data_IF_715274872106
#
_entry.id   IF_715274872106
#
_cell.length_a   1.000
_cell.length_b   1.000
_cell.length_c   1.000
_cell.angle_alpha   90.00
_cell.angle_beta   90.00
_cell.angle_gamma   90.00
#
_symmetry.space_group_name_H-M   'P 1'
#
loop_
_entity.id
_entity.type
_entity.pdbx_description
1 polymer ?
#
# COMPACT_ATOMS: atom_id res chain seq x y z
N UNK A 1 22.86 51.58 -28.13
CA UNK A 1 23.43 50.76 -29.62
C UNK A 1 23.00 49.27 -28.91
N UNK A 2 22.15 48.77 -28.66
CA UNK A 2 22.82 46.92 -28.19
C UNK A 2 23.33 46.12 -29.57
N UNK A 3 24.54 45.51 -28.78
CA UNK A 3 25.38 45.24 -30.24
C UNK A 3 25.00 42.99 -29.57
N UNK A 4 25.22 42.74 -30.72
CA UNK A 4 24.96 41.30 -30.82
C UNK A 4 25.50 40.17 -29.83
N UNK A 5 26.68 40.47 -29.57
CA UNK A 5 27.56 40.37 -28.60
C UNK A 5 26.84 40.63 -26.93
N UNK A 6 26.33 41.45 -26.88
CA UNK A 6 25.50 41.97 -25.59
C UNK A 6 24.33 41.12 -25.87
N UNK A 7 23.49 40.92 -27.02
CA UNK A 7 22.18 40.02 -27.01
C UNK A 7 22.56 38.72 -26.84
N UNK A 8 23.89 38.02 -26.64
CA UNK A 8 23.93 36.45 -26.54
C UNK A 8 24.17 36.46 -25.49
N UNK A 9 24.69 37.21 -24.49
CA UNK A 9 24.96 36.98 -23.47
C UNK A 9 23.77 37.24 -22.45
N UNK A 10 23.06 38.07 -22.83
CA UNK A 10 21.68 37.99 -21.80
C UNK A 10 20.93 36.93 -22.26
N UNK A 11 20.85 36.16 -23.22
CA UNK A 11 19.60 34.74 -23.58
C UNK A 11 20.81 33.85 -23.06
N UNK A 12 21.78 33.47 -22.22
CA UNK A 12 22.35 32.33 -21.83
C UNK A 12 21.99 32.45 -20.66
N UNK A 13 21.40 33.50 -19.57
CA UNK A 13 21.41 33.83 -18.48
C UNK A 13 19.75 33.46 -18.05
N UNK A 14 18.96 33.57 -19.05
CA UNK A 14 17.86 33.42 -18.98
C UNK A 14 17.17 31.86 -19.35
N UNK A 15 18.11 31.41 -20.27
CA UNK A 15 18.03 30.18 -20.58
C UNK A 15 18.35 29.05 -19.52
N UNK A 16 19.08 28.97 -18.45
CA UNK A 16 19.58 29.06 -17.32
C UNK A 16 18.89 28.54 -16.14
N UNK A 17 18.10 29.63 -16.43
CA UNK A 17 17.21 29.86 -15.05
C UNK A 17 15.77 28.80 -15.00
N UNK A 18 15.36 28.35 -16.29
CA UNK A 18 14.21 28.29 -16.80
C UNK A 18 14.70 26.43 -16.70
N UNK A 19 15.75 25.71 -16.75
CA UNK A 19 16.34 24.64 -16.78
C UNK A 19 16.61 24.14 -15.43
N UNK A 20 16.01 25.10 -14.36
CA UNK A 20 16.91 24.68 -12.97
C UNK A 20 15.54 24.79 -12.26
N UNK A 21 14.26 24.75 -12.82
CA UNK A 21 12.81 24.59 -12.12
C UNK A 21 12.97 23.11 -12.70
N UNK A 22 13.66 22.16 -12.45
CA UNK A 22 13.28 20.75 -12.57
C UNK A 22 12.03 20.08 -11.59
N UNK A 23 11.21 19.78 -12.38
CA UNK A 23 9.82 18.94 -11.92
C UNK A 23 10.35 17.64 -11.04
N UNK A 24 10.25 18.59 -9.75
CA UNK A 24 10.65 17.39 -8.76
C UNK A 24 9.07 16.77 -8.67
N UNK A 25 8.66 15.64 -9.05
CA UNK A 25 7.65 14.97 -8.11
C UNK A 25 7.69 15.15 -6.99
N UNK A 26 6.68 16.18 -6.41
CA UNK A 26 6.54 16.17 -4.82
C UNK A 26 5.73 14.85 -4.74
N UNK A 27 6.75 13.57 -4.68
CA UNK A 27 6.31 12.79 -4.15
C UNK A 27 6.26 13.20 -2.26
N UNK A 28 5.30 13.19 -2.33
CA UNK A 28 4.96 13.91 -0.67
C UNK A 28 5.00 12.13 0.07
N UNK A 29 6.21 12.18 0.85
CA UNK A 29 6.69 11.01 1.23
C UNK A 29 5.54 10.80 2.30
N UNK A 30 4.73 10.18 2.95
CA UNK A 30 3.71 9.79 3.54
C UNK A 30 4.24 9.49 5.18
N UNK A 31 4.27 10.54 5.91
CA UNK A 31 5.08 10.48 7.43
C UNK A 31 4.14 8.84 7.72
N UNK A 32 5.28 8.25 8.55
CA UNK A 32 5.19 7.14 8.60
C UNK A 32 3.70 6.71 9.67
N UNK A 33 2.53 6.34 9.44
CA UNK A 33 1.85 6.84 10.73
C UNK A 33 2.31 5.66 11.69
N UNK A 34 2.04 6.11 13.22
CA UNK A 34 2.64 5.71 13.68
C UNK A 34 1.48 4.45 14.22
N UNK A 35 1.72 3.13 13.52
CA UNK A 35 1.33 1.67 13.90
C UNK A 35 1.08 1.29 15.12
N UNK A 36 2.13 1.85 15.94
CA UNK A 36 3.18 0.88 17.09
C UNK A 36 1.53 1.35 18.05
N UNK A 37 0.96 2.75 18.30
CA UNK A 37 -0.01 3.12 19.38
C UNK A 37 -1.44 2.48 18.40
N UNK A 38 -1.59 1.91 17.86
CA UNK A 38 -2.59 1.73 17.10
C UNK A 38 -3.26 -0.01 18.33
N UNK A 39 -4.81 0.15 18.94
CA UNK A 39 -5.09 -1.05 19.45
C UNK A 39 -4.81 -2.08 18.66
N UNK A 40 -4.98 -3.63 19.57
CA UNK A 40 -4.64 -4.60 18.71
C UNK A 40 -5.90 -5.54 19.29
N UNK A 41 -6.19 -6.13 18.12
CA UNK A 41 -7.23 -7.38 18.49
C UNK A 41 -7.26 -8.62 18.07
N UNK A 42 -7.12 -9.47 18.46
CA UNK A 42 -7.04 -10.91 17.82
C UNK A 42 -8.25 -11.42 17.81
N UNK A 43 -8.32 -12.16 16.40
CA UNK A 43 -9.81 -12.77 16.03
C UNK A 43 -9.49 -13.99 15.98
N UNK A 44 -10.76 -14.80 16.53
CA UNK A 44 -10.65 -16.41 16.20
C UNK A 44 -11.59 -16.95 15.30
N UNK A 45 -10.62 -17.04 14.00
CA UNK A 45 -11.48 -17.69 12.75
C UNK A 45 -12.22 -19.08 13.00
N UNK A 46 -13.46 -19.17 11.93
CA UNK A 46 -14.42 -20.59 12.71
C UNK A 46 -14.21 -20.87 10.92
N UNK A 47 -14.62 -22.23 10.95
CA UNK A 47 -14.35 -23.06 9.76
C UNK A 47 -15.73 -22.09 8.83
N UNK A 48 -15.55 -22.74 6.89
CA UNK A 48 -16.63 -21.86 6.13
C UNK A 48 -17.71 -23.07 6.13
N UNK A 49 -18.41 -22.61 5.83
CA UNK A 49 -18.99 -21.27 4.97
C UNK A 49 -18.85 -20.23 6.23
N UNK A 50 -18.86 -20.44 7.73
CA UNK A 50 -19.64 -19.32 8.65
C UNK A 50 -18.48 -18.14 8.55
N UNK A 51 -18.92 -17.17 9.36
CA UNK A 51 -17.88 -15.84 9.18
C UNK A 51 -17.91 -15.67 10.62
N UNK A 52 -16.67 -15.51 10.92
CA UNK A 52 -16.32 -15.10 12.58
C UNK A 52 -16.55 -13.39 12.59
N UNK A 53 -17.24 -13.72 14.16
CA UNK A 53 -18.06 -12.68 14.99
C UNK A 53 -17.49 -11.27 14.20
N UNK A 54 -18.47 -10.46 13.77
CA UNK A 54 -17.71 -8.54 13.65
C UNK A 54 -18.83 -7.79 13.41
N UNK A 55 -18.81 -6.60 13.75
CA UNK A 55 -19.48 -5.50 13.35
C UNK A 55 -19.61 -4.71 12.12
N UNK A 56 -20.66 -4.63 11.27
CA UNK A 56 -21.16 -4.72 9.99
C UNK A 56 -20.36 -2.51 9.94
N UNK A 57 -20.77 -2.28 11.10
CA UNK A 57 -20.27 -0.58 11.02
C UNK A 57 -19.04 -0.26 11.90
N UNK A 58 -17.64 -0.02 11.71
CA UNK A 58 -16.47 0.47 12.57
C UNK A 58 -16.79 0.98 13.70
N UNK A 59 -16.76 0.11 15.03
CA UNK A 59 -16.86 1.17 16.64
C UNK A 59 -15.25 0.92 17.06
N UNK A 60 -15.52 2.51 17.13
CA UNK A 60 -14.32 2.94 17.24
C UNK A 60 -12.82 3.57 16.40
N UNK A 61 -12.02 3.57 16.55
CA UNK A 61 -11.18 3.89 15.61
C UNK A 61 -10.04 2.84 14.92
N UNK A 62 -8.93 3.25 14.11
CA UNK A 62 -8.33 1.91 13.22
C UNK A 62 -7.42 1.62 14.28
N UNK A 63 -7.26 0.04 13.89
CA UNK A 63 -6.85 -1.09 14.88
C UNK A 63 -5.79 -2.10 14.39
N UNK A 64 -5.12 -2.40 14.82
CA UNK A 64 -4.16 -3.59 14.21
C UNK A 64 -5.09 -5.12 14.43
N UNK A 65 -5.53 -5.52 13.34
CA UNK A 65 -6.30 -6.86 13.56
C UNK A 65 -5.46 -8.15 13.37
N UNK A 66 -5.62 -9.02 14.04
CA UNK A 66 -4.10 -10.06 14.08
C UNK A 66 -5.25 -11.65 13.93
N UNK A 67 -4.69 -12.38 12.98
CA UNK A 67 -5.10 -13.65 12.72
C UNK A 67 -3.70 -14.67 12.84
N UNK A 68 -4.39 -15.61 13.00
CA UNK A 68 -3.52 -17.22 12.93
C UNK A 68 -4.15 -18.12 12.00
N UNK A 69 -3.29 -18.67 11.35
CA UNK A 69 -3.86 -19.74 10.17
C UNK A 69 -2.91 -20.92 9.97
N UNK A 70 -3.40 -22.37 10.35
CA UNK A 70 -2.49 -23.16 10.21
C UNK A 70 -2.61 -23.69 9.44
N UNK A 71 -1.12 -24.22 8.12
CA UNK A 71 -1.25 -24.82 7.07
C UNK A 71 -1.53 -26.21 7.55
N UNK A 72 -1.94 -27.27 6.69
CA UNK A 72 -2.35 -28.75 7.14
C UNK A 72 -2.30 -29.58 5.28
N UNK A 73 -1.33 -29.96 5.42
CA UNK A 73 -1.37 -30.88 3.76
C UNK A 73 -2.11 -32.15 4.33
N UNK A 74 -3.46 -32.71 3.42
CA UNK A 74 -4.19 -33.38 4.05
C UNK A 74 -4.70 -34.21 2.60
N UNK A 75 -5.11 -35.30 2.61
CA UNK A 75 -5.80 -35.91 1.15
C UNK A 75 -7.27 -35.68 1.33
N UNK A 76 -7.76 -34.97 0.54
CA UNK A 76 -9.38 -34.74 0.62
C UNK A 76 -10.32 -35.68 -0.94
N UNK A 77 -11.13 -35.76 -0.18
CA UNK A 77 -11.87 -36.06 -0.90
C UNK A 77 -13.34 -35.48 -1.53
N UNK A 78 -13.15 -35.32 -2.89
CA UNK A 78 -13.72 -34.19 -3.40
C UNK A 78 -15.64 -34.84 -4.17
N UNK A 79 -15.35 -35.38 -4.43
CA UNK A 79 -16.78 -36.06 -5.41
C UNK A 79 -17.48 -37.32 -4.84
N UNK A 80 -18.00 -37.54 -5.16
CA UNK A 80 -18.99 -39.07 -5.10
C UNK A 80 -18.36 -40.37 -5.10
N UNK A 81 -17.46 -40.38 -6.76
CA UNK A 81 -16.44 -41.58 -6.86
C UNK A 81 -15.16 -41.13 -6.33
N UNK A 82 -14.82 -40.67 -4.73
CA UNK A 82 -14.19 -41.48 -4.67
C UNK A 82 -12.69 -40.48 -4.66
N UNK A 83 -12.52 -39.63 -5.71
CA UNK A 83 -11.34 -38.67 -6.09
C UNK A 83 -10.22 -37.80 -5.41
N UNK A 84 -9.60 -38.06 -4.82
CA UNK A 84 -8.99 -37.66 -3.68
C UNK A 84 -7.83 -36.44 -4.45
N UNK A 85 -7.63 -35.38 -3.61
CA UNK A 85 -6.94 -34.38 -4.14
C UNK A 85 -6.16 -34.11 -2.77
N UNK A 86 -4.73 -34.15 -3.09
CA UNK A 86 -3.63 -33.58 -1.86
C UNK A 86 -3.53 -31.83 -2.36
N UNK A 87 -4.04 -31.13 -1.20
CA UNK A 87 -3.75 -29.77 -1.36
C UNK A 87 -3.31 -29.53 0.37
#
# INVERSE_FOLDING_TARGET
>A
MLTRREALLGSVLTAAAVAAVGATPAMAAAKPKDVAGLPREKVILVAPPFVHAHDQVAKGGPKVVEFTMNVEEKPMVIDADGTQLNA
#
